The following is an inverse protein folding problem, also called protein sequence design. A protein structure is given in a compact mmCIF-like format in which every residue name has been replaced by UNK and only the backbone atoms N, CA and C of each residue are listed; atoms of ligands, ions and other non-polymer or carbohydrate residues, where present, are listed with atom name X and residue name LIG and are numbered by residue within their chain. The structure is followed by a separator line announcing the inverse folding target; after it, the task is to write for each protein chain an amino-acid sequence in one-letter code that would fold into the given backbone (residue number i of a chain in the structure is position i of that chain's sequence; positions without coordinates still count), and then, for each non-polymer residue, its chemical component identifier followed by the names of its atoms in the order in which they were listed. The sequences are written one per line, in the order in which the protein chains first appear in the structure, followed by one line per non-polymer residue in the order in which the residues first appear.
data_IF_237440111707
#
_entry.id   IF_237440111707
#
_cell.length_a   1.000
_cell.length_b   1.000
_cell.length_c   1.000
_cell.angle_alpha   90.00
_cell.angle_beta   90.00
_cell.angle_gamma   90.00
#
_symmetry.space_group_name_H-M   'P 1'
#
loop_
_entity.id
_entity.type
_entity.pdbx_description
1 polymer ?
#
# COMPACT_ATOMS: atom_id res chain seq x y z
N UNK A 1 14.04 10.22 12.08
CA UNK A 1 14.75 10.56 10.90
C UNK A 1 15.36 10.27 10.01
N UNK A 2 15.86 8.60 10.09
CA UNK A 2 16.21 7.97 9.25
C UNK A 2 15.04 7.36 8.03
N UNK A 3 13.55 7.58 8.54
CA UNK A 3 12.82 7.24 7.60
C UNK A 3 12.56 7.57 6.71
N UNK A 4 12.06 9.02 6.47
CA UNK A 4 11.53 9.86 6.17
C UNK A 4 12.18 10.37 4.75
N UNK A 5 13.27 9.42 4.29
CA UNK A 5 14.29 10.00 3.11
C UNK A 5 14.38 8.66 1.95
N UNK A 6 13.79 7.56 2.71
CA UNK A 6 13.53 6.48 1.79
C UNK A 6 12.27 6.79 1.50
N UNK A 7 11.35 6.91 1.79
CA UNK A 7 9.79 7.37 1.07
C UNK A 7 9.81 8.34 0.02
N UNK A 8 11.11 9.47 0.46
CA UNK A 8 11.06 10.50 -0.47
C UNK A 8 11.41 10.16 -2.35
N UNK A 9 12.21 8.71 -2.06
CA UNK A 9 13.13 8.17 -3.39
C UNK A 9 12.22 8.18 -4.02
N UNK A 10 11.18 7.06 -3.81
CA UNK A 10 10.48 6.38 -4.57
C UNK A 10 9.46 6.54 -5.67
N UNK A 11 9.00 7.76 -5.84
CA UNK A 11 8.18 8.76 -7.21
C UNK A 11 7.07 7.86 -6.85
N UNK A 12 6.13 8.47 -6.19
CA UNK A 12 4.63 8.35 -6.59
C UNK A 12 4.14 6.99 -7.05
N UNK A 13 4.04 6.03 -6.52
CA UNK A 13 3.27 4.68 -6.94
C UNK A 13 2.47 4.36 -5.46
N UNK A 14 1.45 3.81 -6.07
CA UNK A 14 0.67 3.55 -5.07
C UNK A 14 0.90 2.90 -4.03
N UNK A 15 1.19 3.43 -2.47
CA UNK A 15 1.26 2.60 -1.51
C UNK A 15 0.03 2.63 -0.13
N UNK A 16 -0.01 1.23 0.44
CA UNK A 16 -0.62 1.15 1.43
C UNK A 16 0.14 1.41 3.21
N UNK A 17 -0.77 1.41 3.79
CA UNK A 17 -0.17 1.37 5.00
C UNK A 17 -0.62 0.78 6.02
N UNK A 18 -0.22 0.13 6.31
CA UNK A 18 -1.02 -1.05 7.22
C UNK A 18 -1.08 -0.93 8.94
N UNK A 19 -2.74 -0.48 9.33
CA UNK A 19 -3.30 0.06 10.22
C UNK A 19 -2.13 -0.47 11.65
N UNK A 20 -1.71 -1.47 11.62
CA UNK A 20 -1.28 -2.34 12.81
C UNK A 20 0.06 -1.97 13.47
N UNK A 21 0.84 -1.68 11.97
CA UNK A 21 2.62 -1.49 12.53
C UNK A 21 3.11 -0.07 11.63
N UNK A 22 1.88 0.69 10.99
CA UNK A 22 2.31 1.81 10.01
C UNK A 22 2.68 1.57 9.20
N UNK A 23 3.62 0.54 8.71
CA UNK A 23 4.45 0.15 7.99
C UNK A 23 3.95 0.42 5.92
N UNK A 24 4.49 0.86 5.40
CA UNK A 24 4.16 1.68 3.89
C UNK A 24 4.52 -0.03 2.93
N UNK A 25 3.94 -0.69 2.33
CA UNK A 25 3.85 -1.59 1.55
C UNK A 25 3.73 -0.76 0.18
N UNK A 26 4.40 -1.14 -0.73
CA UNK A 26 4.48 -0.80 -2.48
C UNK A 26 3.45 -1.30 -2.93
N UNK A 27 2.23 -1.07 -3.55
CA UNK A 27 1.00 -1.67 -4.40
C UNK A 27 1.80 -1.97 -5.79
N UNK A 28 2.11 -3.44 -6.46
CA UNK A 28 2.51 -4.15 -6.95
C UNK A 28 1.07 -3.80 -8.31
N UNK A 29 -0.26 -3.70 -7.73
CA UNK A 29 -1.27 -3.53 -8.92
C UNK A 29 -2.21 -2.59 -8.42
N UNK A 30 -1.58 -0.72 -8.80
CA UNK A 30 -2.84 -0.27 -8.78
C UNK A 30 -3.49 0.20 -8.61
N UNK A 31 -4.24 -0.65 -10.06
CA UNK A 31 -5.46 -0.49 -10.75
C UNK A 31 -6.38 -1.42 -9.47
N UNK A 32 -6.18 -2.58 -9.64
CA UNK A 32 -7.07 -2.58 -8.29
C UNK A 32 -7.88 -1.72 -6.88
N UNK A 33 -6.87 -0.72 -6.80
CA UNK A 33 -7.59 0.05 -5.85
C UNK A 33 -7.75 1.70 -6.32
N UNK A 34 -7.53 1.50 -7.74
CA UNK A 34 -7.89 3.00 -8.14
C UNK A 34 -9.48 3.17 -7.82
N UNK A 35 -9.84 4.53 -7.49
CA UNK A 35 -11.41 4.37 -6.94
C UNK A 35 -11.46 4.19 -5.41
N UNK A 36 -10.49 3.54 -5.07
CA UNK A 36 -10.33 3.28 -3.11
C UNK A 36 -9.67 4.20 -2.77
N UNK A 37 -9.05 5.86 -3.24
CA UNK A 37 -8.46 6.18 -2.70
C UNK A 37 -9.01 7.15 -1.19
N UNK A 38 -7.67 7.07 -0.41
CA UNK A 38 -8.58 7.90 0.71
C UNK A 38 -9.41 7.48 1.61
N UNK A 39 -10.21 5.75 1.32
CA UNK A 39 -10.87 4.94 2.02
C UNK A 39 -10.02 3.86 3.39
N UNK A 40 -10.69 3.59 4.16
CA UNK A 40 -10.40 2.54 4.94
C UNK A 40 -10.55 1.42 4.15
N UNK A 41 -10.00 0.65 3.14
CA UNK A 41 -10.18 -0.70 2.54
C UNK A 41 -9.21 -1.53 3.30
N UNK A 42 -9.91 -3.27 3.34
CA UNK A 42 -9.52 -4.16 3.82
C UNK A 42 -8.77 -4.94 2.27
N UNK A 43 -7.75 -4.73 2.31
CA UNK A 43 -6.61 -5.40 1.00
C UNK A 43 -6.22 -6.68 1.33
N UNK A 44 -6.60 -8.23 0.22
CA UNK A 44 -6.50 -9.25 0.33
C UNK A 44 -5.38 -9.13 -0.38
N UNK A 45 -3.92 -10.30 -0.31
CA UNK A 45 -3.25 -10.00 -1.21
C UNK A 45 -1.63 -10.58 -0.96
N UNK A 46 -1.19 -10.94 -1.96
CA UNK A 46 0.22 -11.78 -1.39
C UNK A 46 1.56 -10.33 -1.03
N UNK A 47 2.24 -10.40 0.32
CA UNK A 47 2.85 -9.57 0.46
C UNK A 47 4.15 -10.24 0.34
N UNK A 48 5.29 -9.52 -1.16
CA UNK A 48 6.41 -9.71 -0.93
C UNK A 48 7.30 -8.88 -0.20
N UNK A 49 8.31 -8.94 0.52
CA UNK A 49 9.11 -7.99 1.11
C UNK A 49 8.09 -7.00 1.27
N UNK A 50 8.54 -5.63 0.34
CA UNK A 50 8.52 -4.39 0.75
C UNK A 50 7.31 -4.19 -0.25
N UNK A 51 6.64 -4.80 -0.99
CA UNK A 51 5.60 -4.58 -1.73
C UNK A 51 4.44 -5.88 -1.85
N UNK A 52 2.83 -5.52 -2.36
CA UNK A 52 1.74 -6.24 -1.62
C UNK A 52 1.49 -6.15 -3.34
N UNK A 53 0.85 -7.57 -3.53
CA UNK A 53 0.21 -7.43 -5.13
C UNK A 53 -1.43 -7.83 -4.46
N UNK A 54 -2.10 -7.04 -4.78
CA UNK A 54 -3.92 -6.93 -4.06
C UNK A 54 -4.58 -7.89 -5.17
N UNK A 55 -5.25 -8.98 -4.18
CA UNK A 55 -5.88 -9.93 -5.25
C UNK A 55 -7.52 -9.41 -4.65
N UNK A 56 -7.44 -8.80 -3.83
CA UNK A 56 -9.04 -8.13 -3.46
C UNK A 56 -9.22 -7.43 -2.46
N UNK A 57 -10.10 -6.57 -3.27
CA UNK A 57 -10.44 -5.02 -2.15
C UNK A 57 -11.85 -5.78 -1.13
N UNK A 58 -11.86 -5.12 -0.09
CA UNK A 58 -13.17 -5.30 0.63
C UNK A 58 -13.22 -3.18 1.31
N UNK A 59 -14.42 -2.78 0.77
CA UNK A 59 -14.96 -1.40 2.03
C UNK A 59 -14.82 -2.54 2.99
N UNK A 60 -14.33 -1.34 4.22
CA UNK A 60 -15.18 -1.04 5.53
C UNK A 60 -15.89 -0.07 5.84
#
# INVERSE_FOLDING_TARGET
AACTKKCLAEGAKMVVVTDSDQKILNVENPDALKGHEGHHVAVSGHVTGDSIHVMSVKML
#
